data_IF_507421796780
#
_entry.id   IF_507421796780
#
_cell.length_a   1.000
_cell.length_b   1.000
_cell.length_c   1.000
_cell.angle_alpha   90.00
_cell.angle_beta   90.00
_cell.angle_gamma   90.00
#
_symmetry.space_group_name_H-M   'P 1'
#
loop_
_entity.id
_entity.type
_entity.pdbx_description
1 polymer ?
#
# COMPACT_ATOMS: atom_id res chain seq x y z
N UNK A 1 13.01 -12.94 -3.84
CA UNK A 1 13.12 -13.75 -3.13
C UNK A 1 12.82 -14.91 -2.03
N UNK A 2 13.05 -15.81 -2.10
CA UNK A 2 11.96 -16.88 -1.21
C UNK A 2 12.53 -16.48 0.37
N UNK A 3 13.40 -16.38 0.87
CA UNK A 3 13.04 -15.44 2.48
C UNK A 3 12.20 -14.72 2.23
N UNK A 4 12.14 -13.60 2.08
CA UNK A 4 11.25 -12.37 2.05
C UNK A 4 10.06 -12.83 2.20
N UNK A 5 9.51 -13.81 1.05
CA UNK A 5 8.06 -14.73 1.17
C UNK A 5 8.23 -15.48 1.96
N UNK A 6 8.84 -16.35 2.60
CA UNK A 6 8.65 -17.21 3.83
C UNK A 6 8.33 -16.29 5.04
N UNK A 7 9.24 -15.01 5.01
CA UNK A 7 9.62 -14.31 6.36
C UNK A 7 8.26 -13.91 6.57
N UNK A 8 7.31 -13.14 5.07
CA UNK A 8 6.42 -12.69 4.81
C UNK A 8 5.43 -13.46 5.64
N UNK A 9 5.19 -14.80 5.08
CA UNK A 9 3.99 -15.40 5.16
C UNK A 9 3.95 -16.45 6.92
N UNK A 10 5.28 -16.42 7.33
CA UNK A 10 5.35 -16.31 8.81
C UNK A 10 4.66 -15.50 9.16
N UNK A 11 5.38 -13.95 9.59
CA UNK A 11 4.71 -13.03 10.12
C UNK A 11 3.37 -13.12 10.04
N UNK A 12 2.37 -13.05 8.53
CA UNK A 12 1.10 -12.94 8.67
C UNK A 12 0.73 -14.31 9.27
N UNK A 13 0.92 -15.24 9.20
CA UNK A 13 0.43 -16.71 9.80
C UNK A 13 0.54 -16.93 11.33
N UNK A 14 1.42 -15.92 11.74
CA UNK A 14 1.30 -15.80 13.36
C UNK A 14 0.59 -14.51 13.77
N UNK A 15 0.61 -13.20 12.43
CA UNK A 15 -0.55 -12.53 13.11
C UNK A 15 -1.63 -13.02 12.99
N UNK A 16 -1.97 -13.98 12.17
CA UNK A 16 -3.43 -14.30 12.09
C UNK A 16 -4.01 -15.62 13.26
N UNK A 17 -2.80 -16.24 13.96
CA UNK A 17 -3.31 -17.09 15.04
C UNK A 17 -3.46 -16.39 16.02
N UNK A 18 -2.29 -15.66 16.27
CA UNK A 18 -2.52 -14.67 17.37
C UNK A 18 -3.82 -13.46 17.60
N UNK A 19 -4.72 -13.40 16.68
CA UNK A 19 -5.75 -13.07 16.41
C UNK A 19 -7.10 -13.78 16.32
N UNK A 20 -6.77 -14.84 15.77
CA UNK A 20 -7.57 -16.24 16.02
C UNK A 20 -7.66 -16.37 17.47
N UNK A 21 -6.78 -16.88 18.30
CA UNK A 21 -6.57 -16.81 19.23
C UNK A 21 -7.11 -16.28 20.33
N UNK A 22 -6.68 -14.32 20.28
CA UNK A 22 -7.60 -13.58 20.66
C UNK A 22 -9.19 -13.55 20.20
N UNK A 23 -9.72 -13.83 19.23
CA UNK A 23 -10.84 -14.01 18.98
C UNK A 23 -11.82 -15.13 19.73
N UNK A 24 -10.89 -16.19 20.10
CA UNK A 24 -11.52 -17.39 20.84
C UNK A 24 -12.04 -16.94 22.34
N UNK A 25 -10.94 -16.49 22.49
CA UNK A 25 -10.68 -16.07 23.63
C UNK A 25 -11.68 -15.06 24.39
N UNK A 26 -12.00 -14.49 22.93
CA UNK A 26 -13.26 -13.17 23.45
C UNK A 26 -14.48 -13.40 23.27
N UNK A 27 -14.74 -15.26 22.60
CA UNK A 27 -15.68 -15.76 22.22
C UNK A 27 -16.72 -14.32 21.12
N UNK A 28 -16.18 -14.33 20.34
CA UNK A 28 -16.68 -13.58 18.91
C UNK A 28 -15.59 -13.55 18.06
N UNK A 29 -16.32 -13.28 16.48
CA UNK A 29 -15.23 -13.48 15.04
C UNK A 29 -14.81 -11.79 15.24
N UNK A 30 -13.54 -12.64 13.95
CA UNK A 30 -12.53 -11.57 13.90
C UNK A 30 -12.91 -10.09 13.73
N UNK A 31 -13.93 -10.55 12.75
CA UNK A 31 -14.38 -9.11 11.94
C UNK A 31 -15.21 -8.38 13.08
N UNK A 32 -16.24 -9.09 14.14
CA UNK A 32 -16.84 -8.63 14.87
C UNK A 32 -16.09 -7.84 15.73
N UNK A 33 -14.84 -8.19 16.19
CA UNK A 33 -13.84 -7.32 16.85
C UNK A 33 -12.92 -6.21 16.28
N UNK A 34 -13.05 -6.64 14.82
CA UNK A 34 -12.46 -5.38 14.09
C UNK A 34 -13.34 -3.95 13.96
N UNK A 35 -14.27 -4.46 13.42
CA UNK A 35 -15.70 -3.56 13.33
C UNK A 35 -16.00 -2.88 14.52
N UNK A 36 -15.97 -3.62 15.67
CA UNK A 36 -16.07 -3.04 17.75
C UNK A 36 -14.77 -1.78 17.86
N UNK A 37 -13.75 -1.91 17.64
CA UNK A 37 -12.95 -1.41 17.49
C UNK A 37 -12.69 -0.48 17.00
N UNK A 38 -13.02 -0.37 15.20
CA UNK A 38 -13.12 0.79 14.57
C UNK A 38 -14.37 1.54 14.94
N UNK A 39 -15.18 1.25 15.22
CA UNK A 39 -16.22 2.36 15.34
C UNK A 39 -16.43 2.51 16.68
N UNK A 40 -16.22 2.17 18.19
CA UNK A 40 -15.61 2.63 19.38
C UNK A 40 -14.58 3.71 19.26
N UNK A 41 -13.72 3.82 18.36
CA UNK A 41 -12.70 4.79 18.09
C UNK A 41 -13.58 6.12 17.27
N UNK A 42 -14.25 5.55 16.50
CA UNK A 42 -14.80 6.75 15.93
C UNK A 42 -15.97 7.57 16.72
N UNK A 43 -16.28 6.75 17.56
CA UNK A 43 -17.45 7.18 18.69
C UNK A 43 -16.75 8.27 19.62
N UNK A 44 -15.09 7.65 19.90
CA UNK A 44 -14.34 8.66 21.52
C UNK A 44 -13.92 9.52 20.50
N UNK A 45 -13.62 9.27 19.20
CA UNK A 45 -13.44 10.80 18.62
C UNK A 45 -14.38 11.89 18.35
N UNK A 46 -15.70 11.65 18.31
CA UNK A 46 -16.71 12.51 17.78
C UNK A 46 -16.92 12.87 19.22
N UNK A 47 -16.79 12.38 20.21
CA UNK A 47 -17.07 12.47 21.80
C UNK A 47 -15.95 13.64 22.35
N UNK A 48 -14.75 13.64 21.20
CA UNK A 48 -13.83 14.65 21.96
C UNK A 48 -14.00 15.93 21.27
N UNK A 49 -14.57 16.19 20.34
CA UNK A 49 -14.75 17.00 19.12
C UNK A 49 -14.99 18.54 20.27
N UNK A 50 -14.55 19.78 19.99
CA UNK A 50 -15.56 20.86 20.89
C UNK A 50 -16.90 21.15 19.67
N UNK A 51 -18.23 20.65 20.60
CA UNK A 51 -19.17 20.71 19.85
C UNK A 51 -19.17 22.00 19.49
N UNK A 52 -19.02 23.18 19.97
CA UNK A 52 -18.97 24.69 20.13
C UNK A 52 -18.50 25.39 19.22
N UNK A 53 -17.51 25.11 18.30
CA UNK A 53 -16.56 25.47 17.14
C UNK A 53 -17.00 25.29 15.80
N UNK A 54 -17.72 24.46 15.44
CA UNK A 54 -18.00 23.25 14.49
C UNK A 54 -20.10 24.04 14.16
N UNK A 55 -20.17 24.46 12.80
CA UNK A 55 -20.89 24.91 12.11
C UNK A 55 -22.01 23.23 11.83
N UNK A 56 -23.01 23.06 11.86
CA UNK A 56 -23.77 22.47 12.00
C UNK A 56 -23.27 21.22 10.69
N UNK A 57 -23.60 21.72 9.68
CA UNK A 57 -22.83 21.44 8.17
C UNK A 57 -21.62 20.85 8.19
N UNK A 58 -20.19 21.24 8.87
CA UNK A 58 -19.04 20.64 9.12
C UNK A 58 -18.78 19.61 9.83
N UNK A 59 -20.11 19.45 11.20
CA UNK A 59 -19.97 18.60 11.81
C UNK A 59 -20.55 17.41 10.97
N UNK A 60 -21.49 17.14 10.34
CA UNK A 60 -21.81 16.56 9.39
C UNK A 60 -20.81 15.82 7.68
N UNK A 61 -20.33 16.35 7.33
CA UNK A 61 -19.51 16.22 6.48
C UNK A 61 -17.94 15.30 7.37
N UNK A 62 -17.58 15.87 8.76
CA UNK A 62 -16.91 15.37 9.75
C UNK A 62 -16.75 13.66 9.88
N UNK A 63 -18.31 14.14 9.93
CA UNK A 63 -19.12 12.34 10.46
C UNK A 63 -19.27 11.58 8.90
N UNK A 64 -19.72 11.84 8.35
CA UNK A 64 -19.46 11.33 7.04
C UNK A 64 -17.93 10.75 6.22
N UNK A 65 -17.10 11.63 6.62
CA UNK A 65 -15.55 11.46 5.92
C UNK A 65 -15.29 9.58 6.88
N UNK A 66 -15.38 9.92 8.07
CA UNK A 66 -15.10 8.98 9.84
C UNK A 66 -15.84 7.64 8.67
N UNK A 67 -17.17 7.87 9.06
CA UNK A 67 -18.11 6.85 8.54
C UNK A 67 -17.44 5.88 7.19
N UNK A 68 -16.87 6.99 6.55
CA UNK A 68 -16.05 6.38 5.12
C UNK A 68 -14.88 5.78 5.27
N UNK A 69 -14.08 6.32 5.77
CA UNK A 69 -12.58 5.49 6.61
C UNK A 69 -12.62 4.64 7.36
N UNK A 70 -14.25 4.66 8.35
CA UNK A 70 -14.16 3.23 8.80
C UNK A 70 -14.64 2.01 8.53
N UNK A 71 -15.48 2.41 6.96
CA UNK A 71 -15.95 1.30 6.62
C UNK A 71 -15.11 1.23 5.20
N UNK A 72 -14.05 1.65 5.31
CA UNK A 72 -12.97 1.47 3.97
C UNK A 72 -11.74 0.35 4.94
N UNK A 73 -11.58 1.19 6.39
CA UNK A 73 -10.70 0.27 7.33
C UNK A 73 -11.20 -1.03 7.37
N UNK A 74 -12.59 -1.44 8.14
CA UNK A 74 -13.35 -2.52 7.79
C UNK A 74 -13.40 -3.66 7.17
N UNK A 75 -13.28 -3.00 5.38
CA UNK A 75 -13.06 -3.90 4.59
C UNK A 75 -12.07 -4.22 3.66
N UNK A 76 -10.95 -3.29 3.96
CA UNK A 76 -9.77 -3.38 3.53
C UNK A 76 -8.52 -3.76 4.46
N UNK A 77 -8.64 -3.75 5.74
CA UNK A 77 -7.89 -5.06 6.93
C UNK A 77 -7.42 -5.51 6.55
N UNK A 78 -7.52 -7.03 5.70
CA UNK A 78 -6.69 -7.87 5.51
C UNK A 78 -5.89 -7.68 4.34
N UNK A 79 -6.08 -6.46 3.41
CA UNK A 79 -4.68 -6.13 2.48
C UNK A 79 -3.95 -5.56 2.61
N UNK A 80 -4.63 -4.31 4.32
CA UNK A 80 -3.57 -3.70 4.78
C UNK A 80 -2.91 -4.52 5.68
N UNK A 81 -3.07 -5.54 6.32
CA UNK A 81 -1.83 -6.06 7.28
C UNK A 81 -1.39 -6.83 6.35
N UNK A 82 -1.39 -7.23 4.81
CA UNK A 82 -0.81 -7.93 4.31
C UNK A 82 0.89 -6.84 3.77
N UNK A 83 -0.07 -5.33 3.09
CA UNK A 83 0.56 -4.18 2.77
C UNK A 83 1.55 -3.69 3.87
N UNK A 84 0.95 -3.89 5.14
CA UNK A 84 1.98 -2.94 6.05
C UNK A 84 3.38 -4.09 6.71
N UNK A 85 2.66 -5.34 6.38
CA UNK A 85 3.41 -6.77 6.75
C UNK A 85 4.54 -6.50 5.88
N UNK A 86 4.06 -6.05 4.55
CA UNK A 86 5.13 -6.06 3.23
C UNK A 86 6.05 -5.13 3.26
N UNK A 87 5.70 -3.57 4.19
CA UNK A 87 6.43 -2.69 4.22
C UNK A 87 7.41 -2.79 5.21
N UNK A 88 6.70 -3.46 6.39
CA UNK A 88 8.06 -3.60 7.17
C UNK A 88 9.21 -4.34 7.77
N UNK A 89 8.81 -5.57 6.38
CA UNK A 89 10.19 -6.52 6.09
C UNK A 89 10.51 -5.60 4.82
N UNK A 90 9.93 -5.10 3.89
CA UNK A 90 11.02 -3.98 2.79
C UNK A 90 12.30 -2.97 3.91
N UNK A 91 11.69 -2.22 4.85
CA UNK A 91 12.17 -1.71 5.64
C UNK A 91 12.89 -2.54 6.55
N UNK A 92 12.75 -3.42 7.40
CA UNK A 92 13.86 -3.64 7.86
C UNK A 92 14.99 -4.98 6.86
N UNK A 93 14.24 -5.10 5.69
CA UNK A 93 16.04 -5.62 4.58
C UNK A 93 16.54 -4.84 3.99
N UNK A 94 15.87 -3.12 3.75
CA UNK A 94 16.66 -2.02 3.63
C UNK A 94 17.39 -1.65 4.85
N UNK A 95 17.22 -1.36 5.97
CA UNK A 95 18.08 -1.14 7.22
C UNK A 95 19.44 -1.98 7.38
N UNK A 96 18.71 -3.66 7.23
CA UNK A 96 19.48 -4.47 7.36
C UNK A 96 20.99 -4.13 6.40
N UNK A 97 21.12 -4.31 4.73
CA UNK A 97 21.22 -3.78 3.62
C UNK A 97 22.30 -2.76 3.95
N UNK A 98 21.43 -1.20 4.58
CA UNK A 98 22.26 -0.07 4.93
C UNK A 98 23.49 -0.52 6.40
N UNK A 99 22.62 -0.84 7.53
CA UNK A 99 23.63 -0.81 9.16
C UNK A 99 24.48 -1.84 8.91
N UNK A 100 24.62 -3.17 8.14
CA UNK A 100 25.42 -3.91 8.14
C UNK A 100 26.91 -3.68 7.76
N UNK A 101 28.13 -3.61 8.86
CA UNK A 101 29.41 -3.74 8.17
C UNK A 101 29.97 -4.54 7.27
N UNK A 102 30.31 -4.19 5.96
CA UNK A 102 30.87 -5.45 5.38
C UNK A 102 29.44 -5.77 4.06
N UNK A 103 28.43 -4.41 4.02
CA UNK A 103 27.44 -4.35 2.63
C UNK A 103 26.81 -5.95 2.07
N UNK A 104 25.81 -5.70 3.17
CA UNK A 104 24.62 -7.48 2.66
C UNK A 104 23.73 -6.73 1.35
N UNK A 105 25.06 -7.41 0.03
CA UNK A 105 23.96 -7.52 -1.00
C UNK A 105 22.76 -8.30 -0.72
N UNK A 106 22.20 -8.01 -0.91
CA UNK A 106 20.56 -8.60 -1.66
C UNK A 106 20.74 -9.46 -2.74
N UNK A 107 20.19 -10.67 -2.62
CA UNK A 107 20.14 -11.38 -4.17
C UNK A 107 19.08 -10.42 -4.69
N UNK A 108 19.47 -10.43 -6.28
CA UNK A 108 17.92 -9.51 -7.24
C UNK A 108 18.36 -8.56 -7.71
N UNK A 109 17.18 -8.34 -8.42
CA UNK A 109 17.46 -7.28 -9.65
C UNK A 109 17.32 -5.84 -8.98
N UNK A 110 18.48 -4.78 -9.32
CA UNK A 110 18.16 -3.63 -8.48
C UNK A 110 17.43 -2.89 -8.45
N UNK A 111 16.91 -2.21 -7.39
CA UNK A 111 15.30 -1.18 -7.75
C UNK A 111 15.07 -0.80 -8.83
N UNK A 112 15.98 0.24 -9.44
CA UNK A 112 16.04 0.85 -10.94
C UNK A 112 15.34 0.19 -11.85
N UNK A 113 16.21 -1.14 -11.65
CA UNK A 113 15.20 -2.35 -12.89
C UNK A 113 14.28 -3.03 -12.59
N UNK A 114 13.86 -2.98 -11.33
CA UNK A 114 12.87 -3.76 -10.70
C UNK A 114 11.23 -3.59 -11.76
N UNK A 115 10.96 -4.57 -12.23
CA UNK A 115 9.10 -4.60 -12.79
C UNK A 115 8.17 -5.25 -12.40
N UNK A 116 7.43 -4.86 -12.33
CA UNK A 116 6.18 -5.78 -11.59
C UNK A 116 5.82 -7.07 -13.10
N UNK A 117 5.25 -8.03 -12.80
CA UNK A 117 4.51 -8.95 -13.57
C UNK A 117 3.49 -8.31 -14.83
N UNK A 118 3.39 -8.26 -16.29
CA UNK A 118 2.15 -7.78 -16.93
C UNK A 118 0.84 -8.51 -16.78
N UNK A 119 0.94 -9.76 -16.55
CA UNK A 119 -0.09 -10.18 -15.61
C UNK A 119 -1.22 -9.61 -14.77
N UNK A 120 -0.57 -9.13 -13.53
CA UNK A 120 -1.17 -8.26 -12.48
C UNK A 120 -2.62 -7.55 -13.03
N UNK A 121 -2.31 -6.73 -14.41
CA UNK A 121 -3.13 -5.51 -15.06
C UNK A 121 -4.17 -6.09 -15.35
N UNK A 122 -4.56 -7.15 -15.68
CA UNK A 122 -5.69 -7.96 -15.46
C UNK A 122 -6.34 -7.79 -14.42
N UNK A 123 -6.16 -8.45 -13.45
CA UNK A 123 -6.74 -8.43 -11.86
C UNK A 123 -7.17 -7.09 -11.34
N UNK A 124 -6.30 -6.24 -11.44
CA UNK A 124 -6.36 -4.99 -11.61
C UNK A 124 -7.30 -4.33 -12.17
N UNK A 125 -7.49 -4.73 -13.98
CA UNK A 125 -8.56 -4.31 -14.43
C UNK A 125 -10.23 -4.67 -13.79
N UNK A 126 -9.93 -6.27 -13.79
CA UNK A 126 -11.08 -7.20 -13.56
C UNK A 126 -11.81 -6.54 -11.98
N UNK A 127 -10.67 -6.37 -11.31
CA UNK A 127 -11.03 -5.96 -9.30
C UNK A 127 -11.76 -4.30 -9.35
N UNK A 128 -11.29 -3.66 -10.79
CA UNK A 128 -11.75 -1.80 -10.23
C UNK A 128 -13.18 -2.02 -11.20
N UNK A 129 -13.67 -2.67 -12.26
CA UNK A 129 -14.97 -2.92 -12.39
C UNK A 129 -15.44 -4.07 -11.68
N UNK A 130 -15.43 -4.79 -11.08
CA UNK A 130 -16.13 -5.76 -9.89
C UNK A 130 -16.48 -4.74 -9.13
N UNK A 131 -15.34 -3.89 -8.42
CA UNK A 131 -15.40 -3.07 -7.20
C UNK A 131 -16.74 -1.85 -7.50
N UNK A 132 -16.56 -1.09 -8.90
CA UNK A 132 -17.47 -0.65 -9.36
C UNK A 132 -18.78 -0.93 -9.98
N UNK A 133 -18.97 -1.88 -10.36
CA UNK A 133 -20.52 -2.18 -10.43
C UNK A 133 -21.26 -3.59 -9.87
N UNK A 134 -20.30 -4.39 -8.70
CA UNK A 134 -20.83 -4.99 -7.61
C UNK A 134 -21.01 -4.37 -6.24
N UNK A 135 -22.16 -4.83 -5.27
CA UNK A 135 -22.14 -4.50 -3.88
C UNK A 135 -21.85 -5.74 -3.05
N UNK A 136 -22.06 -5.86 -1.62
CA UNK A 136 -21.13 -7.29 -1.13
C UNK A 136 -19.70 -7.70 -1.38
N UNK A 137 -19.95 -9.11 -0.95
CA UNK A 137 -18.52 -10.16 -0.85
C UNK A 137 -17.84 -9.52 -2.29
N UNK A 138 -18.33 -9.72 -3.75
CA UNK A 138 -17.57 -9.30 -4.76
C UNK A 138 -16.92 -8.10 -4.62
N UNK A 139 -17.45 -6.79 -4.24
CA UNK A 139 -16.58 -5.59 -3.88
C UNK A 139 -15.56 -5.67 -2.83
N UNK A 140 -16.18 -6.44 -1.48
CA UNK A 140 -15.00 -6.32 -0.81
C UNK A 140 -13.93 -7.21 -1.26
N UNK A 141 -13.90 -8.05 -1.88
CA UNK A 141 -12.94 -8.97 -2.53
C UNK A 141 -11.99 -7.98 -3.31
N UNK A 142 -12.48 -7.39 -4.30
CA UNK A 142 -11.75 -6.51 -5.36
C UNK A 142 -11.22 -5.43 -4.75
N UNK A 143 -11.77 -4.55 -3.67
CA UNK A 143 -11.25 -3.77 -2.80
C UNK A 143 -9.87 -4.19 -2.06
N UNK A 144 -10.14 -5.52 -1.61
CA UNK A 144 -8.65 -5.84 -1.12
C UNK A 144 -7.77 -6.01 -1.73
N UNK A 145 -8.01 -6.70 -3.10
CA UNK A 145 -7.20 -6.70 -4.34
C UNK A 145 -6.31 -5.86 -4.74
N UNK A 146 -7.19 -4.55 -4.76
CA UNK A 146 -6.38 -2.94 -5.44
C UNK A 146 -5.72 -2.72 -4.21
N UNK A 147 -6.56 -2.58 -3.07
CA UNK A 147 -5.07 -2.55 -1.78
C UNK A 147 -4.29 -3.00 -1.73
N UNK A 148 -4.24 -4.78 -2.51
CA UNK A 148 -2.41 -4.97 -2.32
C UNK A 148 -1.93 -4.64 -3.69
N UNK A 149 -2.43 -4.33 -5.15
CA UNK A 149 -2.13 -4.40 -6.46
C UNK A 149 -1.50 -2.29 -6.37
N UNK A 150 -1.89 -1.70 -5.64
CA UNK A 150 -1.77 0.01 -5.59
C UNK A 150 -0.30 0.27 -5.39
N UNK A 151 0.09 -0.05 -3.96
CA UNK A 151 1.17 0.05 -3.34
C UNK A 151 2.40 -0.89 -4.56
N UNK A 152 1.86 -2.07 -5.83
CA UNK A 152 2.96 -2.40 -6.09
C UNK A 152 3.56 -1.79 -7.21
N UNK A 153 2.24 -0.98 -7.88
CA UNK A 153 2.43 -0.03 -8.54
C UNK A 153 3.16 1.07 -8.54
N UNK A 154 2.96 1.99 -6.91
CA UNK A 154 3.63 2.93 -6.79
C UNK A 154 4.85 2.76 -6.74
N UNK A 155 5.08 0.90 -6.42
CA UNK A 155 7.26 0.81 -5.57
C UNK A 155 7.48 0.64 -7.30
N UNK A 156 6.85 0.54 -8.76
CA UNK A 156 7.24 0.25 -10.08
C UNK A 156 6.84 1.72 -10.70
N UNK A 157 6.67 2.81 -9.80
CA UNK A 157 6.40 4.35 -10.27
C UNK A 157 7.80 5.00 -9.85
N UNK A 158 8.03 4.32 -8.51
CA UNK A 158 9.27 4.87 -7.60
C UNK A 158 10.88 4.51 -8.62
N UNK A 159 10.44 2.58 -8.63
CA UNK A 159 11.86 1.85 -9.51
C UNK A 159 12.09 3.05 -11.06
N UNK A 160 10.83 3.62 -11.24
CA UNK A 160 11.28 4.44 -12.95
C UNK A 160 11.75 5.72 -12.71
N UNK A 161 11.48 6.36 -11.28
CA UNK A 161 11.91 7.62 -11.02
C UNK A 161 13.52 7.48 -10.53
N UNK A 162 13.76 6.26 -9.84
CA UNK A 162 15.45 6.00 -9.52
C UNK A 162 16.19 5.65 -10.68
N UNK A 163 15.54 4.61 -11.86
CA UNK A 163 16.36 4.65 -13.30
C UNK A 163 16.42 5.78 -13.92
N UNK A 164 15.68 7.12 -14.01
CA UNK A 164 15.84 8.31 -14.66
C UNK A 164 16.93 9.23 -13.35
N UNK A 165 16.54 9.09 -12.69
CA UNK A 165 17.86 9.87 -11.55
C UNK A 165 19.50 9.38 -11.60
N UNK A 166 19.05 7.81 -11.58
CA UNK A 166 20.53 7.29 -12.26
C UNK A 166 21.03 7.54 -13.52
N UNK A 167 20.18 7.60 -14.40
CA UNK A 167 20.13 7.84 -15.92
C UNK A 167 20.66 9.53 -15.89
N UNK A 168 20.03 10.17 -15.22
CA UNK A 168 20.70 11.82 -15.45
C UNK A 168 21.45 12.43 -14.26
N UNK A 169 22.17 11.20 -13.68
CA UNK A 169 23.23 11.45 -12.89
C UNK A 169 23.06 12.15 -11.69
N UNK A 170 21.71 12.40 -11.05
CA UNK A 170 21.83 13.33 -9.95
C UNK A 170 22.07 12.75 -8.53
N UNK A 171 22.30 13.81 -8.06
CA UNK A 171 23.15 13.93 -6.68
C UNK A 171 22.72 13.09 -5.51
N UNK A 172 23.23 12.54 -4.85
CA UNK A 172 22.26 11.51 -3.27
C UNK A 172 21.10 12.12 -2.93
N UNK A 173 21.68 13.46 -2.58
CA UNK A 173 20.97 14.31 -2.15
C UNK A 173 19.44 14.36 -2.45
N UNK A 174 19.50 14.73 -3.26
CA UNK A 174 18.39 15.06 -4.45
C UNK A 174 17.46 14.51 -4.95
N UNK A 175 18.20 12.98 -4.67
CA UNK A 175 17.18 11.55 -5.07
C UNK A 175 16.70 11.24 -3.89
N UNK A 176 16.72 11.73 -2.44
CA UNK A 176 16.14 11.05 -1.33
C UNK A 176 14.97 12.44 -1.25
N UNK A 177 15.23 13.93 -0.83
CA UNK A 177 14.52 14.83 -1.59
C UNK A 177 13.34 14.39 -2.50
N UNK A 178 13.47 13.76 -4.08
CA UNK A 178 12.53 13.48 -5.17
C UNK A 178 11.73 12.47 -4.48
N UNK A 179 12.67 11.26 -3.98
CA UNK A 179 11.15 10.26 -3.31
C UNK A 179 10.64 10.43 -2.08
N UNK A 180 11.41 11.51 -1.14
CA UNK A 180 9.86 11.80 -0.06
C UNK A 180 9.13 12.60 -0.35
N UNK A 181 9.19 14.12 -1.62
CA UNK A 181 8.24 14.38 -2.26
C UNK A 181 7.22 13.45 -2.87
N UNK A 182 7.74 12.51 -4.04
CA UNK A 182 7.19 11.16 -4.94
C UNK A 182 5.82 10.58 -3.39
N UNK A 183 6.57 10.42 -1.95
CA UNK A 183 5.23 9.99 -1.50
C UNK A 183 4.18 10.89 -0.43
N UNK A 184 4.98 11.87 -0.53
CA UNK A 184 4.19 13.01 0.57
C UNK A 184 3.46 14.31 -0.47
N UNK A 185 3.72 14.34 -1.32
CA UNK A 185 2.64 15.95 -2.12
C UNK A 185 1.71 15.39 -2.63
N UNK A 186 0.78 15.77 -2.07
CA UNK A 186 -0.40 15.22 -3.03
C UNK A 186 -0.56 16.39 -4.18
N UNK A 187 -0.45 15.62 -5.80
CA UNK A 187 -1.06 14.25 -5.92
C UNK A 187 -0.01 13.39 -6.66
N UNK A 188 1.39 13.92 -6.01
CA UNK A 188 2.25 12.87 -6.53
C UNK A 188 2.35 11.10 -6.57
N UNK A 189 1.79 10.71 -5.38
CA UNK A 189 1.99 9.67 -4.88
C UNK A 189 0.97 8.77 -6.12
N UNK A 190 0.23 9.78 -6.29
CA UNK A 190 -1.41 8.95 -7.37
C UNK A 190 -0.81 8.88 -8.79
N UNK A 191 0.43 10.16 -9.26
CA UNK A 191 0.77 10.14 -10.48
C UNK A 191 2.02 8.96 -10.73
N UNK A 192 3.05 8.87 -9.35
CA UNK A 192 3.54 8.03 -9.36
C UNK A 192 3.42 6.65 -10.16
N UNK A 193 2.09 6.05 -9.17
CA UNK A 193 1.69 4.73 -9.56
C UNK A 193 0.98 4.76 -10.57
N UNK A 194 0.28 5.92 -11.38
CA UNK A 194 0.08 5.70 -12.48
C UNK A 194 1.17 5.59 -13.78
N UNK A 195 2.19 6.26 -13.63
CA UNK A 195 3.48 6.12 -14.19
C UNK A 195 4.12 4.49 -14.15
N UNK A 196 3.66 3.86 -12.78
CA UNK A 196 4.33 2.58 -12.54
C UNK A 196 3.18 1.64 -13.16
N UNK A 197 2.29 1.79 -13.11
CA UNK A 197 0.87 1.30 -14.17
C UNK A 197 1.02 1.14 -15.65
N UNK A 198 1.58 2.52 -16.11
CA UNK A 198 1.33 2.69 -17.67
C UNK A 198 2.69 2.04 -17.67
N UNK A 199 3.85 1.89 -17.55
CA UNK A 199 5.06 1.23 -17.49
C UNK A 199 5.00 -0.28 -18.00
N UNK A 200 3.68 -1.13 -17.58
CA UNK A 200 3.73 -2.02 -17.82
C UNK A 200 3.21 -2.29 -19.34
N UNK A 201 2.90 -1.31 -20.39
CA UNK A 201 2.35 -1.39 -21.49
C UNK A 201 3.42 -0.82 -22.37
N UNK A 202 3.84 0.61 -21.86
CA UNK A 202 4.71 1.69 -22.65
C UNK A 202 6.03 0.97 -22.22
N UNK A 203 6.63 0.53 -21.25
CA UNK A 203 8.09 0.28 -21.17
C UNK A 203 8.76 1.56 -20.82
N UNK A 204 8.78 2.01 -19.96
CA UNK A 204 9.61 3.69 -20.13
C UNK A 204 10.92 4.03 -19.83
N UNK A 205 11.56 2.51 -19.46
CA UNK A 205 13.05 2.27 -19.86
C UNK A 205 13.49 1.71 -21.00
N UNK A 206 13.06 1.54 -21.94
CA UNK A 206 13.52 0.89 -22.86
C UNK A 206 14.37 1.85 -23.95
N UNK A 207 15.83 2.21 -24.42
CA UNK A 207 16.02 3.24 -25.25
C UNK A 207 14.78 2.99 -26.40
N UNK A 208 14.71 3.88 -27.32
CA UNK A 208 14.08 4.07 -28.65
C UNK A 208 15.06 3.53 -29.79
N UNK A 209 15.25 2.22 -29.88
CA UNK A 209 16.26 2.23 -31.00
C UNK A 209 15.48 2.97 -32.21
N UNK A 210 16.11 3.78 -32.77
CA UNK A 210 15.92 4.21 -34.24
C UNK A 210 16.65 3.16 -35.33
N UNK A 211 16.01 2.69 -35.41
CA UNK A 211 16.78 2.10 -36.72
C UNK A 211 16.91 2.82 -38.04
N UNK A 212 17.76 3.63 -38.49
CA UNK A 212 18.05 4.44 -39.06
C UNK A 212 18.98 3.40 -40.14
#
# INVERSE_FOLDING_TARGET
DRAVAFALGGTLLLSLLLLSAYALYQGSDIFTLANGIVQGEIDRSLATLPTTDLTPEQMAEMKQLMEQVGTFLRQAWPALTVVFGGLTLLLAVALLANLRPGGYVLPGVDFAAWKSPEVLIWPFIAAGFIYFFTNGWPAVISLNLLVLLLPLYFLQGLAIISHFFRLKAVAPWLRNLGYVMAVLLNPLPIIVTFVGLFDLWVDFRKPRTTNT
#
